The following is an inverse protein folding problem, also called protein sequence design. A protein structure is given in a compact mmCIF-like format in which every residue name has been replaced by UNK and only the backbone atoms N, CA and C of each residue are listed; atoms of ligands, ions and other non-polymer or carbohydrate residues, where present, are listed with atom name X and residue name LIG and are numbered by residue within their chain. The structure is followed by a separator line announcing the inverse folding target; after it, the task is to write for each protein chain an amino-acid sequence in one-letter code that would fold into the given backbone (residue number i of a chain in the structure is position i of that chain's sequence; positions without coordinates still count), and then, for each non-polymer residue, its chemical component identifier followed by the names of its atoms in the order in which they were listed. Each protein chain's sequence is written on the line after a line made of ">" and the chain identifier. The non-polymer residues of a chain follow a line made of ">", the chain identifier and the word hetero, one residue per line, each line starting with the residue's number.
data_IF_528906038819
#
_entry.id   IF_528906038819
#
_cell.length_a   1.000
_cell.length_b   1.000
_cell.length_c   1.000
_cell.angle_alpha   90.00
_cell.angle_beta   90.00
_cell.angle_gamma   90.00
#
_symmetry.space_group_name_H-M   'P 1'
#
loop_
_entity.id
_entity.type
_entity.pdbx_description
1 polymer ?
#
# COMPACT_ATOMS: atom_id res chain seq x y z
N UNK A 1 -32.70 -54.66 2.13
CA UNK A 1 -31.73 -54.00 2.49
C UNK A 1 -31.36 -52.64 1.86
N UNK A 2 -31.62 -51.87 2.82
CA UNK A 2 -31.57 -49.93 2.29
C UNK A 2 -29.99 -49.55 2.29
N UNK A 3 -29.17 -49.68 1.91
CA UNK A 3 -28.02 -48.86 2.50
C UNK A 3 -28.04 -47.65 2.14
N UNK A 4 -27.97 -46.79 3.20
CA UNK A 4 -27.25 -45.45 3.40
C UNK A 4 -26.15 -44.95 3.30
N UNK A 5 -26.50 -44.37 2.49
CA UNK A 5 -24.77 -43.31 1.89
C UNK A 5 -24.60 -42.20 2.77
N UNK A 6 -23.63 -42.25 3.43
CA UNK A 6 -22.86 -40.98 4.82
C UNK A 6 -21.95 -40.37 3.80
N UNK A 7 -22.78 -39.27 3.22
CA UNK A 7 -21.78 -38.21 2.82
C UNK A 7 -21.06 -37.48 3.69
N UNK A 8 -19.46 -37.54 3.73
CA UNK A 8 -19.11 -36.95 4.36
C UNK A 8 -18.77 -35.61 4.34
N UNK A 9 -19.32 -34.47 4.46
CA UNK A 9 -18.70 -33.13 4.34
C UNK A 9 -17.30 -32.73 5.17
N UNK A 10 -16.29 -33.15 4.18
CA UNK A 10 -14.80 -32.71 4.39
C UNK A 10 -14.84 -30.69 4.80
N UNK A 11 -15.26 -30.37 5.85
CA UNK A 11 -15.06 -29.18 6.02
C UNK A 11 -13.00 -28.90 5.88
N UNK A 12 -12.67 -27.66 4.74
CA UNK A 12 -11.67 -27.58 4.86
C UNK A 12 -11.56 -25.97 5.96
N UNK A 13 -11.05 -26.14 7.18
CA UNK A 13 -10.87 -24.92 8.02
C UNK A 13 -9.44 -24.17 6.61
N UNK A 14 -10.63 -23.07 6.51
CA UNK A 14 -9.68 -21.85 5.75
C UNK A 14 -8.70 -21.27 7.29
N UNK A 15 -7.45 -21.58 7.50
CA UNK A 15 -6.44 -21.07 8.87
C UNK A 15 -6.85 -19.49 8.34
N UNK A 16 -7.16 -18.82 9.43
CA UNK A 16 -7.91 -17.68 9.81
C UNK A 16 -6.71 -16.93 10.25
N UNK A 17 -6.10 -15.67 9.63
CA UNK A 17 -4.50 -15.01 9.74
C UNK A 17 -5.55 -14.20 11.13
N UNK A 18 -4.89 -14.57 12.19
CA UNK A 18 -5.09 -13.98 13.32
C UNK A 18 -4.50 -13.07 13.41
N UNK A 19 -5.47 -11.71 13.58
CA UNK A 19 -5.00 -10.20 13.31
C UNK A 19 -3.99 -10.08 14.76
N UNK A 20 -3.18 -9.32 14.84
CA UNK A 20 -2.05 -9.04 16.37
C UNK A 20 -3.19 -8.42 17.34
N UNK A 21 -3.53 -8.72 18.58
CA UNK A 21 -4.08 -8.15 19.22
C UNK A 21 -3.19 -7.15 20.38
N UNK A 22 -3.53 -5.86 20.13
CA UNK A 22 -2.40 -5.16 20.77
C UNK A 22 -2.80 -5.24 22.63
N UNK A 23 -1.50 -5.06 23.07
CA UNK A 23 -1.67 -5.21 24.29
C UNK A 23 -0.56 -4.19 25.22
N UNK A 24 -0.39 -2.91 24.66
CA UNK A 24 -0.49 -1.74 24.63
C UNK A 24 -0.62 -0.36 24.84
N UNK A 25 -0.58 0.97 25.10
CA UNK A 25 -1.43 1.87 24.77
C UNK A 25 -2.04 2.23 22.99
N UNK A 26 -3.48 2.69 23.25
CA UNK A 26 -3.55 3.31 21.80
C UNK A 26 -2.96 4.53 21.41
N UNK A 27 -2.31 4.86 20.36
CA UNK A 27 -1.67 6.40 19.71
C UNK A 27 -2.69 6.64 18.84
N UNK A 28 -3.03 7.50 18.78
CA UNK A 28 -3.67 8.35 17.33
C UNK A 28 -2.40 7.83 15.95
N UNK A 29 -3.01 7.01 14.96
CA UNK A 29 -1.87 7.70 13.76
C UNK A 29 -1.53 8.60 13.41
N UNK A 30 -2.16 9.72 13.51
CA UNK A 30 -1.23 11.25 13.42
C UNK A 30 -0.34 11.75 14.09
N UNK A 31 -0.54 11.12 15.19
CA UNK A 31 0.98 11.30 16.08
C UNK A 31 2.24 10.74 15.72
N UNK A 32 2.26 9.39 15.18
CA UNK A 32 2.81 8.83 14.57
C UNK A 32 4.30 9.48 13.96
N UNK A 33 4.41 10.74 13.33
CA UNK A 33 4.99 11.50 12.44
C UNK A 33 5.73 12.26 13.61
N UNK A 34 5.14 12.45 14.96
CA UNK A 34 5.90 13.29 15.74
C UNK A 34 6.83 12.74 16.69
N UNK A 35 6.71 11.10 16.46
CA UNK A 35 7.17 9.88 17.09
C UNK A 35 8.73 9.56 15.78
N UNK A 36 8.64 9.92 14.65
CA UNK A 36 9.52 9.80 13.81
C UNK A 36 10.55 10.74 13.69
N UNK A 37 9.84 12.20 13.76
CA UNK A 37 10.61 13.05 13.86
C UNK A 37 11.68 13.74 14.87
N UNK A 38 11.13 13.64 16.02
CA UNK A 38 11.80 13.67 17.26
C UNK A 38 12.37 12.50 17.64
N UNK A 39 12.97 11.50 16.67
CA UNK A 39 13.06 10.04 17.37
C UNK A 39 12.96 9.39 18.58
N UNK A 40 11.58 9.93 19.41
CA UNK A 40 10.98 9.03 20.27
C UNK A 40 10.65 7.70 19.72
N UNK A 41 10.82 6.94 21.03
CA UNK A 41 10.73 5.51 21.41
C UNK A 41 9.32 5.44 20.88
N UNK A 42 8.45 4.86 20.92
CA UNK A 42 7.15 3.96 20.92
C UNK A 42 6.75 3.25 21.45
N UNK A 43 5.79 2.94 22.66
CA UNK A 43 5.91 2.12 23.75
C UNK A 43 5.89 1.02 23.31
N UNK A 44 6.43 -0.29 23.68
CA UNK A 44 5.93 -1.99 23.15
C UNK A 44 4.91 -2.09 23.06
N UNK A 45 4.43 -2.73 22.58
CA UNK A 45 2.74 -3.64 22.28
C UNK A 45 2.28 -2.21 21.81
N UNK A 46 2.21 -1.02 21.67
CA UNK A 46 1.28 0.29 20.97
C UNK A 46 0.56 -0.39 19.53
N UNK A 47 -0.57 0.21 20.01
CA UNK A 47 -1.61 0.32 18.14
C UNK A 47 -1.50 1.77 18.22
N UNK A 48 -1.02 2.13 16.65
CA UNK A 48 -1.08 3.05 16.46
C UNK A 48 -2.38 2.74 15.36
N UNK A 49 -3.39 3.96 15.84
CA UNK A 49 -4.85 3.61 15.28
C UNK A 49 -5.45 4.92 14.64
N UNK A 50 -5.86 4.55 13.23
CA UNK A 50 -6.77 5.56 12.58
C UNK A 50 -8.39 6.05 13.40
N UNK A 51 -8.08 6.79 14.69
CA UNK A 51 -9.22 6.96 15.07
C UNK A 51 -9.80 8.15 15.09
N UNK A 52 -9.16 8.73 13.84
CA UNK A 52 -10.16 9.68 13.35
C UNK A 52 -10.82 9.48 11.57
N UNK A 53 -10.80 8.22 11.17
CA UNK A 53 -11.14 7.94 10.25
C UNK A 53 -10.12 8.32 8.79
N UNK A 54 -8.82 8.61 9.40
CA UNK A 54 -8.09 10.03 8.29
C UNK A 54 -7.24 9.16 6.97
N UNK A 55 -7.46 7.65 7.04
CA UNK A 55 -7.29 6.89 5.85
C UNK A 55 -8.81 6.55 4.87
N UNK A 56 -9.72 7.00 5.07
CA UNK A 56 -10.35 6.85 4.75
C UNK A 56 -10.84 7.03 3.74
N UNK A 57 -10.66 8.29 3.27
CA UNK A 57 -10.25 9.01 2.11
C UNK A 57 -9.61 8.33 0.85
N UNK A 58 -8.38 7.97 1.35
CA UNK A 58 -7.94 7.35 0.54
C UNK A 58 -7.76 5.81 0.10
N UNK A 59 -9.18 4.92 0.66
CA UNK A 59 -9.39 4.02 0.56
C UNK A 59 -10.47 3.71 -0.95
N UNK A 60 -10.16 2.78 -1.67
CA UNK A 60 -11.16 2.65 -2.97
C UNK A 60 -10.27 2.09 -4.01
N UNK A 61 -11.20 2.11 -5.38
CA UNK A 61 -10.05 2.29 -6.49
C UNK A 61 -9.99 3.53 -7.26
N UNK A 62 -8.75 3.81 -7.68
CA UNK A 62 -8.33 4.77 -8.16
C UNK A 62 -8.00 5.24 -9.62
N UNK A 63 -8.28 5.51 -10.44
CA UNK A 63 -7.63 5.58 -11.64
C UNK A 63 -7.17 6.79 -12.95
N UNK A 64 -6.16 6.78 -13.41
CA UNK A 64 -5.54 8.27 -14.50
C UNK A 64 -4.97 7.65 -15.19
N UNK A 65 -4.52 8.40 -15.68
CA UNK A 65 -3.83 8.10 -17.42
C UNK A 65 -2.82 8.82 -17.58
N UNK A 66 -1.37 8.65 -17.39
CA UNK A 66 0.14 9.70 -18.07
C UNK A 66 0.71 8.99 -18.75
N UNK A 67 1.61 9.87 -19.44
CA UNK A 67 1.84 8.85 -20.83
C UNK A 67 1.47 7.90 -21.76
N UNK A 68 0.42 7.94 -21.83
CA UNK A 68 0.05 6.83 -22.68
C UNK A 68 -0.22 5.85 -21.94
N UNK A 69 -0.45 5.35 -20.96
CA UNK A 69 -0.53 4.61 -19.90
C UNK A 69 -1.72 4.42 -18.70
N UNK A 70 -2.64 4.00 -19.05
CA UNK A 70 -3.80 3.77 -18.06
C UNK A 70 -3.09 3.12 -16.70
N UNK A 71 -3.78 3.96 -15.63
CA UNK A 71 -3.73 3.42 -14.10
C UNK A 71 -4.61 3.27 -13.05
N UNK A 72 -4.10 2.05 -12.53
CA UNK A 72 -5.36 1.52 -11.63
C UNK A 72 -4.75 1.45 -10.78
N UNK A 73 -5.45 1.85 -9.00
CA UNK A 73 -4.71 1.58 -8.16
C UNK A 73 -6.27 1.36 -7.29
N UNK A 74 -6.11 -0.03 -6.37
CA UNK A 74 -6.85 -0.19 -5.67
C UNK A 74 -6.46 -0.16 -3.80
N UNK A 75 -6.90 0.77 -3.35
CA UNK A 75 -6.27 0.81 -2.06
C UNK A 75 -7.17 0.66 -0.79
N UNK A 76 -6.67 -0.19 0.09
CA UNK A 76 -7.76 -1.07 1.49
C UNK A 76 -6.84 -0.25 2.62
N UNK A 77 -7.62 -0.28 3.45
CA UNK A 77 -7.40 -0.24 5.24
C UNK A 77 -6.79 -1.62 5.64
N UNK A 78 -5.86 -1.70 6.27
CA UNK A 78 -5.67 -3.04 6.62
C UNK A 78 -4.81 -3.10 8.14
N UNK A 79 -4.81 -3.59 9.16
CA UNK A 79 -4.21 -3.81 10.50
C UNK A 79 -2.80 -4.33 10.45
N UNK A 80 -1.83 -4.20 10.79
CA UNK A 80 -0.58 -5.07 10.22
C UNK A 80 0.11 -4.32 11.89
N UNK A 81 1.23 -5.34 11.87
CA UNK A 81 2.14 -5.24 12.66
C UNK A 81 2.66 -6.56 13.86
N UNK A 82 3.03 -6.22 14.85
CA UNK A 82 4.10 -7.59 15.40
C UNK A 82 3.79 -7.02 16.96
N UNK A 83 4.15 -8.25 17.82
CA UNK A 83 4.16 -8.12 18.83
C UNK A 83 4.85 -6.47 19.92
N UNK A 84 5.82 -6.01 19.29
CA UNK A 84 6.28 -4.39 19.75
C UNK A 84 5.24 -3.22 19.20
N UNK A 85 4.79 -3.36 17.67
CA UNK A 85 3.65 -2.12 17.10
C UNK A 85 2.67 -2.68 16.45
N UNK A 86 1.63 -2.48 16.45
CA UNK A 86 0.76 -2.54 15.61
C UNK A 86 -0.07 -1.26 15.22
N UNK A 87 0.11 -1.44 13.51
CA UNK A 87 0.01 -0.18 13.14
C UNK A 87 -1.80 -0.22 12.05
N UNK A 88 -2.47 0.54 12.01
CA UNK A 88 -3.51 1.05 11.05
C UNK A 88 -2.84 1.71 9.45
N UNK A 89 -2.76 1.11 8.70
CA UNK A 89 -1.95 1.33 7.67
C UNK A 89 -2.46 0.96 6.00
N UNK A 90 -2.93 1.93 4.96
CA UNK A 90 -2.96 1.83 3.78
C UNK A 90 -1.60 0.44 3.08
N UNK A 91 -2.40 -0.73 2.24
CA UNK A 91 -2.31 -1.72 1.45
C UNK A 91 -2.59 -1.00 0.14
N UNK A 92 -1.77 -0.57 -1.13
CA UNK A 92 -1.59 -0.33 -2.10
C UNK A 92 -1.59 -1.35 -3.48
N UNK A 93 -2.41 -1.45 -3.79
CA UNK A 93 -1.96 -2.81 -5.52
C UNK A 93 -2.70 -1.48 -6.59
N UNK A 94 -1.43 -2.00 -7.63
CA UNK A 94 -1.98 -1.48 -8.83
C UNK A 94 -1.86 -2.42 -10.60
N UNK A 95 -2.05 -1.60 -11.00
CA UNK A 95 -2.30 -2.52 -12.42
C UNK A 95 -2.09 -1.28 -13.65
N UNK A 96 -1.16 -1.26 -14.16
CA UNK A 96 -0.78 -0.45 -15.15
C UNK A 96 -0.66 -1.35 -17.20
N UNK A 97 -1.72 -0.36 -17.90
CA UNK A 97 -1.71 -1.22 -18.83
C UNK A 97 -1.80 0.37 -19.92
N UNK A 98 -1.55 -0.14 -21.33
CA UNK A 98 -1.23 1.19 -22.51
C UNK A 98 -2.39 1.28 -22.95
N UNK A 99 -2.52 2.23 -23.88
CA UNK A 99 -3.74 2.61 -24.32
C UNK A 99 -4.82 2.02 -24.91
N UNK A 100 -4.31 0.68 -25.67
CA UNK A 100 -5.20 -0.77 -26.63
C UNK A 100 -5.74 -1.35 -24.52
N UNK A 101 -5.58 -1.17 -23.75
CA UNK A 101 -5.90 -2.13 -22.41
C UNK A 101 -4.86 -3.38 -22.31
N UNK A 102 -4.14 -3.26 -23.11
CA UNK A 102 -3.19 -4.34 -22.74
C UNK A 102 -2.28 -4.30 -21.47
N UNK A 103 -2.29 -5.30 -20.47
CA UNK A 103 -2.03 -5.34 -19.55
C UNK A 103 -0.43 -5.22 -19.29
N UNK A 104 0.45 -3.94 -18.90
CA UNK A 104 2.23 -4.20 -18.74
C UNK A 104 2.60 -4.76 -17.70
N UNK A 105 1.80 -4.33 -16.26
CA UNK A 105 1.87 -4.44 -15.15
C UNK A 105 1.22 -4.88 -14.09
N UNK A 106 0.84 -5.74 -13.24
CA UNK A 106 -0.34 -5.91 -12.10
C UNK A 106 0.58 -6.66 -11.01
N UNK A 107 0.26 -5.64 -9.68
CA UNK A 107 0.18 -6.47 -8.41
C UNK A 107 -0.86 -7.32 -7.75
N UNK A 108 -2.05 -7.28 -8.80
CA UNK A 108 -3.42 -7.62 -8.27
C UNK A 108 -3.73 -9.11 -7.40
N UNK A 109 -2.21 -10.00 -8.68
CA UNK A 109 -2.33 -11.66 -8.33
C UNK A 109 -1.28 -11.68 -7.17
N UNK A 110 -1.01 -10.79 -6.11
CA UNK A 110 0.52 -11.14 -5.66
C UNK A 110 -0.43 -11.19 -3.75
N UNK A 111 0.11 -12.01 -3.12
CA UNK A 111 -0.18 -12.03 -1.78
C UNK A 111 0.30 -11.20 -1.06
N UNK A 112 -0.57 -10.78 -0.02
CA UNK A 112 -0.79 -9.92 0.81
C UNK A 112 1.24 -9.82 1.59
N UNK A 113 1.72 -9.20 1.94
CA UNK A 113 2.73 -9.34 2.53
C UNK A 113 4.19 -9.45 1.84
N UNK A 114 3.62 -9.80 0.45
CA UNK A 114 5.16 -9.54 -0.78
C UNK A 114 5.17 -8.22 -0.98
N UNK A 115 6.85 -7.72 -1.32
CA UNK A 115 7.68 -6.54 -1.19
C UNK A 115 6.93 -6.09 -2.53
N UNK A 116 6.14 -6.07 -3.66
CA UNK A 116 5.64 -6.05 -4.45
C UNK A 116 4.04 -5.22 -4.36
N UNK A 117 3.81 -5.41 -2.85
CA UNK A 117 2.46 -4.45 -2.48
C UNK A 117 3.04 -2.85 -1.84
N UNK A 118 2.53 -2.24 -2.52
CA UNK A 118 2.76 -0.76 -1.94
C UNK A 118 2.62 -0.55 -0.85
N UNK A 119 3.26 -0.46 0.55
CA UNK A 119 2.78 -0.87 2.01
C UNK A 119 2.97 1.02 2.65
N UNK A 120 1.94 1.06 3.30
CA UNK A 120 1.74 2.75 4.13
C UNK A 120 2.43 2.45 5.14
N UNK A 121 2.77 3.82 5.27
CA UNK A 121 4.19 4.42 6.65
C UNK A 121 3.38 4.98 7.67
N UNK A 122 2.99 6.75 7.06
CA UNK A 122 2.47 7.58 7.79
C UNK A 122 1.79 8.58 6.77
N UNK A 123 0.69 8.92 7.94
CA UNK A 123 0.09 10.58 7.42
C UNK A 123 1.54 11.42 7.49
N UNK A 124 0.82 12.24 6.74
CA UNK A 124 1.42 13.62 6.63
C UNK A 124 1.28 14.64 8.27
N UNK A 125 1.66 15.68 8.49
CA UNK A 125 1.16 16.09 9.12
C UNK A 125 -0.19 17.48 9.41
N UNK A 126 -0.29 17.68 8.06
CA UNK A 126 -1.30 17.90 7.45
C UNK A 126 -2.60 17.52 7.67
N UNK A 127 -2.63 16.00 8.01
CA UNK A 127 -3.51 15.06 7.39
C UNK A 127 -4.08 14.97 6.30
N UNK A 128 -3.18 15.68 5.03
CA UNK A 128 -3.83 15.44 3.66
C UNK A 128 -3.33 14.47 2.69
N UNK A 129 -2.49 14.13 3.45
CA UNK A 129 -1.44 13.15 2.72
C UNK A 129 -0.94 11.80 3.50
N UNK A 130 -0.26 10.56 2.94
CA UNK A 130 0.28 9.70 3.16
C UNK A 130 0.76 9.19 2.22
N UNK A 131 2.15 8.56 3.22
CA UNK A 131 3.14 7.86 2.32
C UNK A 131 3.49 6.55 2.58
N UNK A 132 3.48 5.76 1.38
CA UNK A 132 4.23 4.62 1.48
C UNK A 132 5.18 4.45 0.93
N UNK A 133 5.59 2.83 1.27
CA UNK A 133 6.88 2.65 0.26
C UNK A 133 6.33 1.61 -0.54
N UNK A 134 7.58 1.83 -1.64
CA UNK A 134 7.17 1.12 -3.29
C UNK A 134 8.73 0.27 -3.13
N UNK A 135 8.69 -1.03 -3.18
CA UNK A 135 10.13 -1.67 -3.33
C UNK A 135 10.58 -1.85 -4.70
N UNK A 136 9.87 -1.39 -5.31
CA UNK A 136 9.62 -1.43 -6.90
C UNK A 136 8.78 -3.14 -7.41
N UNK A 137 8.67 -2.91 -8.76
CA UNK A 137 8.32 -4.26 -9.68
C UNK A 137 9.29 -5.52 -9.87
N UNK A 138 10.14 -4.91 -10.27
CA UNK A 138 11.62 -5.73 -10.26
C UNK A 138 12.20 -5.33 -9.17
N UNK A 139 12.69 -6.16 -8.81
CA UNK A 139 13.55 -6.45 -7.43
C UNK A 139 15.11 -6.23 -7.65
N UNK A 140 15.56 -6.59 -8.81
CA UNK A 140 16.55 -6.42 -8.92
C UNK A 140 17.31 -4.94 -9.49
N UNK A 141 16.54 -4.27 -10.60
CA UNK A 141 16.40 -2.93 -11.00
C UNK A 141 15.71 -2.11 -11.61
N UNK A 142 14.45 -2.66 -10.58
CA UNK A 142 13.46 -1.50 -10.70
C UNK A 142 13.07 -0.39 -9.77
N UNK A 143 12.10 0.75 -10.06
CA UNK A 143 12.02 1.98 -9.06
C UNK A 143 11.82 1.48 -7.76
N UNK A 144 12.55 1.96 -6.55
CA UNK A 144 12.04 1.73 -5.43
C UNK A 144 12.07 3.52 -5.16
N UNK A 145 11.38 3.52 -3.78
CA UNK A 145 11.16 4.62 -3.11
C UNK A 145 10.07 4.61 -2.08
N UNK A 146 9.62 6.16 -2.11
CA UNK A 146 8.15 6.46 -1.84
C UNK A 146 7.12 6.93 -2.22
N UNK A 147 6.38 6.16 -2.44
CA UNK A 147 5.14 6.57 -2.80
C UNK A 147 3.47 7.37 -1.95
N UNK A 148 3.95 9.08 -2.63
CA UNK A 148 3.38 10.21 -1.83
C UNK A 148 1.90 10.16 -2.70
N UNK A 149 1.04 10.33 -1.88
CA UNK A 149 -0.49 10.54 -2.15
C UNK A 149 -1.35 11.43 -1.51
N UNK A 150 -2.32 12.84 -2.00
CA UNK A 150 -2.34 13.79 -1.61
C UNK A 150 -3.74 14.16 -2.04
N UNK A 151 -4.51 14.35 -0.91
CA UNK A 151 -5.84 15.16 -1.83
C UNK A 151 -5.95 16.17 -1.90
N UNK A 152 -6.35 16.34 -3.51
CA UNK A 152 -6.91 17.11 -4.45
C UNK A 152 -7.23 18.78 -3.82
N UNK A 153 -6.85 19.82 -3.16
CA UNK A 153 -7.41 21.15 -2.68
C UNK A 153 -8.74 21.43 -2.83
N UNK A 154 -9.59 21.03 -3.91
CA UNK A 154 -10.80 21.81 -4.27
C UNK A 154 -11.55 20.36 -4.51
N UNK A 155 -11.31 18.78 -4.79
CA UNK A 155 -11.90 17.71 -5.26
C UNK A 155 -11.60 16.29 -3.99
N UNK A 156 -12.55 16.64 -3.56
CA UNK A 156 -12.21 15.49 -2.57
C UNK A 156 -12.35 13.41 -3.57
N UNK A 157 -13.25 13.66 -4.40
CA UNK A 157 -12.95 12.23 -5.83
C UNK A 157 -11.28 12.51 -6.48
N UNK A 158 -10.54 13.66 -6.09
CA UNK A 158 -9.60 13.07 -6.47
C UNK A 158 -7.65 13.25 -5.38
N UNK A 159 -6.91 12.57 -5.96
CA UNK A 159 -6.16 12.27 -5.24
C UNK A 159 -4.52 12.40 -6.23
N UNK A 160 -3.90 13.29 -6.14
CA UNK A 160 -2.20 13.24 -6.63
C UNK A 160 -1.55 12.19 -6.16
N UNK A 161 -0.66 11.32 -7.00
CA UNK A 161 -0.13 10.29 -6.57
C UNK A 161 1.11 10.38 -7.56
N UNK A 162 2.75 10.69 -6.35
CA UNK A 162 3.90 10.93 -6.98
C UNK A 162 4.82 9.84 -6.09
N UNK A 163 5.70 9.29 -7.30
CA UNK A 163 6.80 8.17 -6.75
C UNK A 163 8.28 9.59 -6.63
N UNK A 164 8.44 9.36 -5.70
CA UNK A 164 9.68 10.11 -5.11
C UNK A 164 11.15 8.70 -4.47
N UNK A 165 11.62 8.88 -6.17
CA UNK A 165 12.49 7.55 -6.21
C UNK A 165 13.67 7.45 -4.68
N UNK A 166 13.98 6.52 -4.67
CA UNK A 166 15.26 6.53 -3.96
C UNK A 166 16.50 6.57 -4.41
N UNK A 167 17.26 7.17 -4.68
CA UNK A 167 18.75 7.39 -4.95
C UNK A 167 19.29 6.23 -4.85
N UNK A 168 20.18 5.59 -6.09
CA UNK A 168 21.12 4.60 -5.99
C UNK A 168 20.46 3.06 -6.59
N UNK A 169 20.91 2.51 -7.60
CA UNK A 169 20.66 1.10 -8.26
C UNK A 169 20.62 -0.06 -6.66
N UNK A 170 19.79 -1.08 -6.90
CA UNK A 170 20.49 -2.01 -6.04
C UNK A 170 21.36 -2.83 -6.61
N UNK A 171 22.28 -3.03 -5.53
CA UNK A 171 23.69 -3.75 -5.90
C UNK A 171 23.52 -5.02 -6.90
N UNK A 172 22.61 -5.14 -7.03
CA UNK A 172 22.28 -6.64 -7.76
C UNK A 172 21.89 -6.23 -9.02
N UNK A 173 21.71 -4.75 -9.25
CA UNK A 173 21.44 -4.81 -10.98
C UNK A 173 22.63 -4.40 -11.94
N UNK A 174 22.57 -5.00 -12.69
CA UNK A 174 23.89 -4.83 -13.38
C UNK A 174 23.82 -3.19 -14.72
N UNK A 175 25.11 -2.79 -14.63
CA UNK A 175 24.87 -1.82 -14.96
C UNK A 175 24.41 -1.05 -16.52
N UNK A 176 24.18 -2.30 -17.59
CA UNK A 176 24.03 -2.09 -18.53
C UNK A 176 22.23 -2.39 -18.51
N UNK A 177 21.38 -3.03 -17.20
CA UNK A 177 20.15 -3.20 -17.93
C UNK A 177 19.88 -1.66 -17.38
N UNK A 178 18.77 -1.17 -18.15
CA UNK A 178 17.46 -0.68 -18.14
C UNK A 178 16.29 -0.68 -17.25
N UNK A 179 16.48 0.75 -16.58
CA UNK A 179 15.40 1.10 -15.23
C UNK A 179 14.09 0.71 -15.85
N UNK A 180 12.74 0.08 -15.73
CA UNK A 180 11.96 0.20 -16.23
C UNK A 180 10.87 0.87 -14.93
N UNK A 181 10.55 2.17 -15.75
CA UNK A 181 9.70 3.52 -15.00
C UNK A 181 8.22 2.84 -15.02
N UNK A 182 7.80 2.11 -14.15
CA UNK A 182 6.51 1.89 -13.65
C UNK A 182 5.52 2.46 -13.53
N UNK A 183 6.13 3.41 -12.02
CA UNK A 183 5.01 4.41 -11.84
C UNK A 183 5.62 5.89 -12.11
N UNK A 184 4.92 7.02 -12.23
CA UNK A 184 4.98 8.29 -12.29
C UNK A 184 5.73 8.90 -11.20
N UNK A 185 6.82 9.34 -11.91
CA UNK A 185 7.79 10.31 -11.57
C UNK A 185 7.46 12.05 -11.93
N UNK A 186 8.29 12.61 -10.61
CA UNK A 186 8.20 14.16 -11.43
C UNK A 186 6.91 14.50 -10.55
N UNK A 187 6.32 15.57 -11.83
CA UNK A 187 5.09 16.07 -11.19
C UNK A 187 3.79 15.06 -10.58
N UNK A 188 3.99 13.77 -11.12
CA UNK A 188 3.11 12.56 -10.52
C UNK A 188 1.95 12.90 -11.24
N UNK A 189 0.91 11.68 -10.80
CA UNK A 189 -0.70 12.06 -11.54
C UNK A 189 -1.53 12.13 -11.02
N UNK A 190 -2.68 12.60 -11.72
CA UNK A 190 -3.92 12.75 -10.91
C UNK A 190 -4.98 11.60 -10.85
N UNK A 191 -5.05 11.41 -9.76
CA UNK A 191 -6.07 10.01 -10.30
C UNK A 191 -7.62 10.03 -9.10
N UNK A 192 -8.82 9.88 -10.20
CA UNK A 192 -9.88 10.12 -9.87
C UNK A 192 -10.43 8.95 -9.35
N UNK A 193 -10.98 8.65 -7.90
CA UNK A 193 -12.01 7.76 -7.38
C UNK A 193 -13.22 7.25 -8.24
N UNK A 194 -13.52 5.81 -8.36
CA UNK A 194 -14.59 5.11 -9.16
C UNK A 194 -15.51 4.87 -7.84
#
# INVERSE_FOLDING_TARGET
>A
AVFSLAILFSCKSVAQIQEPEPNGPIIPLHEYHNYKVNRLQIPQGAYLKDIHGDLDKFVGVWKGVDEGKNYEFTIVSNRSGNSKVIMDRLLMRFKVSDNSGVELVSTYNVTIGSAYIITGRYLSPDRKGYTLSYSGYDLKCGQSGRVIIKEAPTDPTKIKLVLSVAGGLWPSCEQDEEVDQVLPIGQGIILTKQ
#
